data_IF_875528916306
#
_entry.id   IF_875528916306
#
_cell.length_a   1.000
_cell.length_b   1.000
_cell.length_c   1.000
_cell.angle_alpha   90.00
_cell.angle_beta   90.00
_cell.angle_gamma   90.00
#
_symmetry.space_group_name_H-M   'P 1'
#
loop_
_entity.id
_entity.type
_entity.pdbx_description
1 polymer ?
#
# COMPACT_ATOMS: atom_id res chain seq x y z
N UNK A 1 19.61 -8.12 -33.62
CA UNK A 1 19.93 -8.34 -31.86
C UNK A 1 19.24 -7.46 -31.24
N UNK A 2 17.87 -7.93 -30.73
CA UNK A 2 16.76 -7.66 -30.12
C UNK A 2 16.74 -7.91 -28.44
N UNK A 3 17.42 -9.20 -28.04
CA UNK A 3 17.23 -9.70 -27.17
C UNK A 3 17.65 -9.19 -25.22
N UNK A 4 19.13 -8.13 -26.01
CA UNK A 4 19.54 -7.92 -24.63
C UNK A 4 18.91 -6.71 -23.93
N UNK A 5 18.07 -6.01 -24.60
CA UNK A 5 17.27 -4.96 -24.01
C UNK A 5 15.84 -5.03 -22.66
N UNK A 6 15.81 -6.28 -23.64
CA UNK A 6 14.67 -6.88 -22.72
C UNK A 6 15.30 -7.25 -21.76
N UNK A 7 16.24 -8.08 -21.83
CA UNK A 7 17.25 -8.77 -20.64
C UNK A 7 17.41 -7.71 -19.46
N UNK A 8 18.19 -6.50 -19.69
CA UNK A 8 18.10 -5.66 -19.22
C UNK A 8 17.29 -4.91 -18.01
N UNK A 9 16.31 -4.42 -18.64
CA UNK A 9 14.97 -4.23 -18.03
C UNK A 9 14.35 -5.50 -16.84
N UNK A 10 14.20 -6.38 -17.51
CA UNK A 10 14.00 -8.18 -16.92
C UNK A 10 14.70 -8.50 -15.45
N UNK A 11 16.53 -8.04 -15.66
CA UNK A 11 17.26 -7.92 -14.43
C UNK A 11 17.05 -7.03 -13.61
N UNK A 12 17.09 -5.65 -14.47
CA UNK A 12 16.76 -4.71 -13.25
C UNK A 12 15.60 -4.52 -12.30
N UNK A 13 14.39 -5.43 -12.97
CA UNK A 13 13.28 -5.37 -12.06
C UNK A 13 13.65 -6.42 -11.20
N UNK A 14 14.17 -7.18 -11.20
CA UNK A 14 14.78 -8.40 -10.05
C UNK A 14 15.66 -7.73 -8.61
N UNK A 15 16.49 -7.06 -8.79
CA UNK A 15 17.07 -5.81 -8.20
C UNK A 15 15.99 -5.09 -7.70
N UNK A 16 15.37 -4.31 -8.08
CA UNK A 16 14.69 -3.68 -7.26
C UNK A 16 13.35 -4.26 -6.77
N UNK A 17 12.99 -5.36 -6.93
CA UNK A 17 12.39 -6.35 -6.30
C UNK A 17 12.88 -6.69 -4.86
N UNK A 18 14.03 -7.15 -5.12
CA UNK A 18 14.73 -7.68 -3.74
C UNK A 18 15.18 -6.34 -2.86
N UNK A 19 15.40 -5.18 -3.00
CA UNK A 19 16.21 -4.03 -2.46
C UNK A 19 14.55 -3.79 -1.61
N UNK A 20 13.56 -3.99 -2.76
CA UNK A 20 12.30 -3.60 -1.65
C UNK A 20 11.91 -4.23 -1.00
N UNK A 21 11.97 -5.93 -1.13
CA UNK A 21 11.64 -6.84 0.03
C UNK A 21 12.54 -6.43 0.99
N UNK A 22 13.46 -6.06 1.02
CA UNK A 22 14.72 -5.80 2.24
C UNK A 22 14.04 -4.48 2.95
N UNK A 23 13.54 -3.57 2.43
CA UNK A 23 13.36 -2.61 2.55
C UNK A 23 11.96 -2.77 3.93
N UNK A 24 10.95 -3.75 3.04
CA UNK A 24 9.71 -3.76 3.56
C UNK A 24 9.99 -4.81 4.85
N UNK A 25 10.91 -5.74 5.09
CA UNK A 25 11.61 -6.48 6.18
C UNK A 25 12.17 -5.55 7.17
N UNK A 26 12.95 -4.51 6.87
CA UNK A 26 13.41 -3.47 8.20
C UNK A 26 12.00 -2.11 8.24
N UNK A 27 11.97 -1.76 7.52
CA UNK A 27 10.13 -0.97 7.57
C UNK A 27 9.18 -1.15 6.28
N UNK A 28 8.47 -1.31 7.11
CA UNK A 28 7.23 -1.72 6.95
C UNK A 28 6.10 -0.77 5.90
N UNK A 29 6.43 0.15 4.77
CA UNK A 29 5.76 1.62 4.96
C UNK A 29 4.92 1.08 3.88
N UNK A 30 3.74 1.69 3.47
CA UNK A 30 2.55 1.68 2.70
C UNK A 30 3.38 2.17 1.24
N UNK A 31 4.40 2.81 1.23
CA UNK A 31 4.88 3.37 0.35
C UNK A 31 5.49 2.17 -0.85
N UNK A 32 6.63 1.82 0.60
CA UNK A 32 7.50 0.55 -0.35
C UNK A 32 6.48 -0.72 -0.37
N UNK A 33 5.08 -0.91 -0.07
CA UNK A 33 4.95 -1.85 -0.29
C UNK A 33 3.69 -1.43 -1.69
N UNK A 34 3.56 -0.29 -1.75
CA UNK A 34 2.74 0.32 -3.21
C UNK A 34 3.40 0.16 -4.65
N UNK A 35 5.22 0.26 -4.23
CA UNK A 35 5.84 0.38 -5.18
C UNK A 35 6.45 -1.49 -5.54
N UNK A 36 6.55 -1.75 -5.04
CA UNK A 36 6.51 -3.31 -4.77
C UNK A 36 5.50 -4.09 -5.47
N UNK A 37 4.28 -3.78 -4.94
CA UNK A 37 3.17 -3.87 -5.84
C UNK A 37 3.55 -3.89 -6.96
N UNK A 38 3.76 -2.55 -7.99
CA UNK A 38 4.35 -2.05 -9.25
C UNK A 38 5.28 -2.89 -9.87
N UNK A 39 5.86 -3.02 -8.99
CA UNK A 39 7.26 -3.83 -9.62
C UNK A 39 6.80 -5.66 -10.06
N UNK A 40 5.83 -6.00 -9.35
CA UNK A 40 5.08 -7.72 -9.65
C UNK A 40 4.41 -7.34 -10.68
N UNK A 41 3.76 -6.25 -10.49
CA UNK A 41 2.64 -6.24 -12.16
C UNK A 41 3.38 -6.10 -13.17
N UNK A 42 4.74 -5.23 -13.23
CA UNK A 42 5.75 -5.14 -14.25
C UNK A 42 6.03 -6.54 -14.58
N UNK A 43 5.88 -7.95 -13.59
CA UNK A 43 6.34 -9.00 -13.66
C UNK A 43 5.60 -10.29 -14.17
N UNK A 44 4.09 -9.65 -14.44
CA UNK A 44 3.12 -10.34 -15.06
C UNK A 44 2.72 -10.49 -13.76
N UNK A 45 2.70 -10.68 -12.11
CA UNK A 45 2.93 -11.23 -11.35
C UNK A 45 1.83 -10.35 -10.54
N UNK A 46 0.34 -10.07 -11.38
CA UNK A 46 -0.79 -9.52 -11.04
C UNK A 46 -1.54 -9.57 -9.57
N UNK A 47 -1.39 -11.32 -9.12
CA UNK A 47 -2.13 -11.49 -7.96
C UNK A 47 -1.60 -11.44 -6.64
N UNK A 48 0.28 -10.99 -6.98
CA UNK A 48 0.95 -10.44 -5.59
C UNK A 48 0.91 -9.10 -5.44
N UNK A 49 0.67 -8.06 -6.85
CA UNK A 49 0.44 -6.69 -6.63
C UNK A 49 -1.18 -6.42 -5.81
N UNK A 50 -2.07 -7.23 -6.40
CA UNK A 50 -3.41 -6.76 -5.68
C UNK A 50 -3.18 -7.35 -4.13
N UNK A 51 -2.55 -7.94 -3.72
CA UNK A 51 -2.40 -8.35 -2.30
C UNK A 51 -1.80 -7.58 -1.43
N UNK A 52 -0.45 -7.26 -2.04
CA UNK A 52 0.49 -5.95 -1.34
C UNK A 52 -0.66 -4.64 -1.77
N UNK A 53 -1.21 -4.01 -2.55
CA UNK A 53 -1.80 -3.09 -2.37
C UNK A 53 -2.90 -2.98 -1.56
N UNK A 54 -4.07 -4.13 -1.10
CA UNK A 54 -4.69 -4.27 0.04
C UNK A 54 -3.86 -4.13 1.21
N UNK A 55 -2.90 -5.06 1.32
CA UNK A 55 -2.17 -4.70 2.47
C UNK A 55 -1.68 -2.85 2.79
N UNK A 56 -0.94 -2.30 1.88
CA UNK A 56 -0.85 -0.99 2.08
C UNK A 56 -1.75 -0.45 1.97
N UNK A 57 -3.19 -0.46 1.65
CA UNK A 57 -4.40 0.43 1.74
C UNK A 57 -5.14 -0.01 3.41
N UNK A 58 -4.95 -1.40 3.58
CA UNK A 58 -4.89 -1.32 5.65
C UNK A 58 -4.46 -0.68 6.56
N UNK A 59 -2.81 -0.86 5.92
CA UNK A 59 -1.78 0.36 6.97
C UNK A 59 -2.13 1.52 6.76
N UNK A 60 -2.63 2.14 5.86
CA UNK A 60 -2.82 3.65 5.27
C UNK A 60 -4.06 4.03 6.09
N UNK A 61 -5.07 3.38 5.51
CA UNK A 61 -6.38 3.50 6.30
C UNK A 61 -6.48 3.53 7.84
N UNK A 62 -6.31 4.50 8.86
CA UNK A 62 -7.14 4.11 10.21
C UNK A 62 -8.08 3.28 9.95
N UNK A 63 -8.82 2.71 10.25
CA UNK A 63 -10.09 2.25 10.90
C UNK A 63 -10.75 3.41 10.98
N UNK A 64 -11.86 3.68 9.97
CA UNK A 64 -12.88 4.71 10.58
C UNK A 64 -13.17 4.31 12.11
N UNK A 65 -12.55 4.95 12.77
CA UNK A 65 -12.39 5.29 14.06
C UNK A 65 -14.05 5.29 14.33
N UNK A 66 -14.75 4.83 14.57
CA UNK A 66 -16.26 4.92 14.60
C UNK A 66 -16.87 6.53 14.44
N UNK A 67 -17.25 6.34 13.73
CA UNK A 67 -17.72 8.43 13.84
C UNK A 67 -19.00 7.97 14.74
N UNK A 68 -18.22 8.28 15.99
CA UNK A 68 -19.16 8.32 17.61
C UNK A 68 -19.63 9.97 17.26
N UNK A 69 -20.65 9.89 16.75
CA UNK A 69 -21.26 11.14 16.59
C UNK A 69 -22.03 11.09 17.71
N UNK A 70 -20.85 12.23 18.41
CA UNK A 70 -21.25 13.12 19.23
C UNK A 70 -22.37 13.99 19.17
N UNK A 71 -23.61 13.60 19.17
CA UNK A 71 -24.46 14.57 18.95
C UNK A 71 -24.68 15.55 20.57
N UNK A 72 -23.70 16.52 20.34
CA UNK A 72 -24.24 17.54 21.29
C UNK A 72 -26.00 17.53 22.13
N UNK A 73 -26.40 17.09 23.57
CA UNK A 73 -27.05 16.68 23.57
C UNK A 73 -27.34 18.51 24.39
N UNK A 74 -28.28 19.07 23.35
CA UNK A 74 -28.32 20.13 24.51
C UNK A 74 -29.63 20.38 25.18
N UNK A 75 -29.44 20.90 26.50
CA UNK A 75 -30.36 20.89 27.67
C UNK A 75 -31.30 21.67 27.24
N UNK A 76 -32.30 21.76 26.44
CA UNK A 76 -33.41 22.77 26.65
C UNK A 76 -33.16 23.50 28.21
N UNK A 77 -32.84 24.57 28.47
CA UNK A 77 -33.11 25.54 29.44
C UNK A 77 -34.81 25.62 29.56
N UNK A 78 -34.76 25.47 30.99
CA UNK A 78 -36.54 25.41 31.54
C UNK A 78 -36.59 26.65 32.04
N UNK A 79 -37.24 27.26 31.65
CA UNK A 79 -37.52 29.40 31.78
C UNK A 79 -39.08 28.94 32.66
N UNK A 80 -39.19 29.35 33.98
CA UNK A 80 -40.01 29.88 34.82
C UNK A 80 -41.71 29.26 34.86
#
# INVERSE_FOLDING_TARGET
>A
MAYAKTLEKLGNTKKMIESLEKAVELEPIPQTLNILAEAYDSTGQTELSTNLREKATRMLTPEPAKRIQRQPKQPRKIIM
#
